data_IF_492005869170
#
_entry.id   IF_492005869170
#
_cell.length_a   1.000
_cell.length_b   1.000
_cell.length_c   1.000
_cell.angle_alpha   90.00
_cell.angle_beta   90.00
_cell.angle_gamma   90.00
#
_symmetry.space_group_name_H-M   'P 1'
#
loop_
_entity.id
_entity.type
_entity.pdbx_description
1 polymer ?
#
# COMPACT_ATOMS: atom_id res chain seq x y z
N UNK A 1 24.90 -30.02 -22.31
CA UNK A 1 24.35 -30.57 -20.76
C UNK A 1 25.61 -30.21 -19.62
N UNK A 2 25.43 -29.12 -18.92
CA UNK A 2 27.19 -29.25 -17.94
C UNK A 2 26.40 -29.21 -16.75
N UNK A 3 26.61 -30.54 -15.99
CA UNK A 3 26.28 -30.70 -14.75
C UNK A 3 27.32 -29.94 -13.78
N UNK A 4 26.42 -28.62 -12.53
CA UNK A 4 27.47 -28.35 -11.89
C UNK A 4 27.37 -28.97 -10.32
N UNK A 5 28.63 -29.07 -9.91
CA UNK A 5 28.84 -30.41 -8.90
C UNK A 5 28.86 -29.31 -7.38
N UNK A 6 27.69 -30.22 -6.64
CA UNK A 6 27.04 -29.18 -5.32
C UNK A 6 28.26 -29.42 -4.56
N UNK A 7 29.09 -30.31 -4.55
CA UNK A 7 29.83 -31.40 -3.21
C UNK A 7 30.94 -30.17 -3.07
N UNK A 8 31.28 -29.20 -3.16
CA UNK A 8 32.32 -27.91 -2.40
C UNK A 8 31.70 -26.92 -1.92
N UNK A 9 30.40 -26.66 -0.99
CA UNK A 9 29.71 -25.39 -0.15
C UNK A 9 29.70 -25.93 1.03
N UNK A 10 30.07 -26.99 1.21
CA UNK A 10 29.14 -27.87 2.60
C UNK A 10 30.74 -27.76 3.73
N UNK A 11 31.70 -27.14 3.65
CA UNK A 11 33.03 -27.40 4.33
C UNK A 11 33.49 -25.77 4.94
N UNK A 12 32.47 -24.90 4.36
CA UNK A 12 33.08 -23.31 5.31
C UNK A 12 32.19 -23.22 6.32
N UNK A 13 31.00 -23.31 6.80
CA UNK A 13 30.23 -23.04 7.85
C UNK A 13 30.17 -23.43 9.29
N UNK A 14 31.25 -24.96 9.39
CA UNK A 14 31.31 -24.91 10.91
C UNK A 14 32.35 -24.51 11.54
N UNK A 15 32.95 -23.42 11.90
CA UNK A 15 33.92 -22.95 12.65
C UNK A 15 33.99 -21.46 13.02
N UNK A 16 32.58 -20.93 13.01
CA UNK A 16 32.48 -19.27 14.59
C UNK A 16 31.58 -19.29 15.04
N UNK A 17 31.52 -20.38 15.79
CA UNK A 17 30.81 -21.28 16.92
C UNK A 17 31.66 -21.17 18.10
N UNK A 18 32.60 -20.34 18.77
CA UNK A 18 32.97 -20.78 20.03
C UNK A 18 33.80 -19.05 20.36
N UNK A 19 33.54 -18.41 20.54
CA UNK A 19 34.28 -17.15 21.39
C UNK A 19 33.10 -16.35 22.12
N UNK A 20 32.38 -16.47 22.49
CA UNK A 20 31.69 -15.28 23.69
C UNK A 20 30.85 -15.94 25.14
N UNK A 21 31.83 -16.62 26.02
CA UNK A 21 31.59 -16.95 27.37
C UNK A 21 31.88 -15.91 28.07
N UNK A 22 30.96 -15.62 28.96
CA UNK A 22 31.33 -14.69 30.62
C UNK A 22 30.99 -13.49 30.66
N UNK A 23 30.27 -13.38 31.13
CA UNK A 23 30.17 -11.65 32.26
C UNK A 23 28.99 -11.82 33.11
N UNK A 24 28.78 -12.49 34.00
CA UNK A 24 27.54 -12.30 35.22
C UNK A 24 28.21 -11.07 36.00
N UNK A 25 27.46 -10.50 36.28
CA UNK A 25 27.43 -9.80 37.49
C UNK A 25 26.13 -9.52 38.18
N UNK A 26 25.52 -9.94 39.27
CA UNK A 26 24.30 -9.37 40.09
C UNK A 26 24.69 -8.45 40.93
N UNK A 27 23.67 -7.72 41.68
CA UNK A 27 23.26 -6.99 42.35
C UNK A 27 21.87 -5.57 42.04
N UNK A 28 20.72 -6.17 42.78
CA UNK A 28 20.60 -6.47 44.26
C UNK A 28 20.41 -4.65 44.45
N UNK A 29 18.69 -4.28 44.65
CA UNK A 29 17.61 -3.81 45.65
C UNK A 29 17.87 -2.65 46.17
N UNK A 30 16.72 -2.03 46.67
CA UNK A 30 16.12 -1.48 47.35
C UNK A 30 15.21 -0.07 47.66
N UNK A 31 13.88 -0.57 47.66
CA UNK A 31 12.71 0.11 48.50
C UNK A 31 12.94 2.15 48.53
N UNK A 32 11.24 1.90 47.80
CA UNK A 32 10.46 2.97 48.91
C UNK A 32 10.77 4.60 48.63
N UNK A 33 9.55 4.95 48.29
CA UNK A 33 8.03 5.61 48.65
C UNK A 33 7.62 6.54 48.16
N UNK A 34 6.44 6.41 47.96
CA UNK A 34 5.12 7.73 47.85
C UNK A 34 5.31 9.07 47.75
N UNK A 35 4.54 9.84 46.94
CA UNK A 35 3.87 10.58 47.01
C UNK A 35 3.78 11.60 46.34
N UNK A 36 2.11 11.38 45.95
CA UNK A 36 0.84 12.44 45.49
C UNK A 36 0.94 13.55 45.20
N UNK A 37 0.02 13.48 44.34
CA UNK A 37 -0.94 14.75 44.13
C UNK A 37 -0.53 15.86 43.05
N UNK A 38 -0.68 16.13 41.87
CA UNK A 38 -2.01 16.85 42.21
C UNK A 38 -2.11 17.20 40.43
N UNK A 39 -3.07 16.83 39.69
CA UNK A 39 -4.11 17.88 39.02
C UNK A 39 -3.24 18.75 37.96
N UNK A 40 -3.24 18.70 36.59
CA UNK A 40 -3.88 19.68 35.95
C UNK A 40 -4.66 18.87 34.41
N UNK A 41 -5.45 19.13 34.45
CA UNK A 41 -5.64 19.19 32.93
C UNK A 41 -5.17 19.85 31.74
N UNK A 42 -4.66 19.26 30.48
CA UNK A 42 -4.49 19.99 29.76
C UNK A 42 -4.82 19.04 28.78
N UNK A 43 -6.32 19.03 28.00
CA UNK A 43 -6.42 18.43 26.62
C UNK A 43 -5.19 18.60 25.53
N UNK A 44 -4.71 17.45 24.99
CA UNK A 44 -4.30 16.97 23.64
C UNK A 44 -4.79 15.70 23.26
N UNK A 45 -5.64 16.32 22.42
CA UNK A 45 -6.54 15.33 21.43
C UNK A 45 -5.19 15.43 20.78
N UNK A 46 -4.66 13.94 21.01
CA UNK A 46 -3.89 12.91 20.09
C UNK A 46 -4.76 12.35 19.52
N UNK A 47 -5.05 13.33 17.88
CA UNK A 47 -5.46 12.38 16.47
C UNK A 47 -4.92 11.04 16.36
N UNK A 48 -5.44 10.20 17.04
CA UNK A 48 -4.80 8.82 16.84
C UNK A 48 -5.38 8.46 15.21
N UNK A 49 -5.13 8.76 14.28
CA UNK A 49 -5.17 7.95 12.89
C UNK A 49 -4.46 6.72 13.27
N UNK A 50 -5.90 6.13 14.19
CA UNK A 50 -6.18 4.47 14.27
C UNK A 50 -6.28 4.42 12.63
N UNK A 51 -4.97 3.49 12.33
CA UNK A 51 -5.23 2.96 10.82
C UNK A 51 -6.19 1.39 11.23
N UNK A 52 -7.22 1.97 11.19
CA UNK A 52 -8.33 0.55 11.49
C UNK A 52 -8.17 -0.42 10.56
N UNK A 53 -7.90 -1.47 10.17
CA UNK A 53 -7.40 -2.51 9.35
C UNK A 53 -8.92 -2.58 9.16
N UNK A 54 -9.24 -2.14 8.12
CA UNK A 54 -10.66 -2.50 7.17
C UNK A 54 -10.80 -3.99 6.81
N UNK A 55 -10.80 -4.77 8.26
CA UNK A 55 -11.59 -6.45 7.81
C UNK A 55 -12.65 -6.48 7.45
N UNK A 56 -13.29 -6.38 6.68
CA UNK A 56 -14.67 -6.91 5.86
C UNK A 56 -14.30 -7.59 4.30
N UNK A 57 -15.41 -8.32 4.10
CA UNK A 57 -15.54 -8.59 3.15
C UNK A 57 -15.25 -7.58 1.85
N UNK A 58 -14.75 -8.21 0.45
CA UNK A 58 -14.70 -7.69 -0.81
C UNK A 58 -15.31 -7.96 -1.53
N UNK A 59 -15.99 -6.60 -2.41
CA UNK A 59 -16.29 -7.11 -3.57
C UNK A 59 -16.19 -6.68 -4.67
N UNK A 60 -16.67 -7.82 -5.97
CA UNK A 60 -16.29 -7.25 -7.31
C UNK A 60 -17.52 -7.02 -7.66
N UNK A 61 -18.65 -7.67 -8.01
CA UNK A 61 -19.93 -7.12 -8.62
C UNK A 61 -20.96 -6.83 -7.52
N UNK A 62 -21.78 -5.39 -7.51
CA UNK A 62 -22.47 -5.11 -6.32
C UNK A 62 -23.63 -4.50 -7.30
N UNK A 63 -24.91 -3.99 -6.51
CA UNK A 63 -25.99 -3.20 -6.77
C UNK A 63 -25.59 -1.88 -7.29
N UNK A 64 -25.13 -0.91 -6.80
CA UNK A 64 -24.25 -0.24 -7.22
C UNK A 64 -22.87 0.23 -6.98
N UNK A 65 -22.21 0.36 -8.46
CA UNK A 65 -20.82 0.65 -8.57
C UNK A 65 -20.16 1.53 -7.72
N UNK A 66 -18.87 1.50 -7.48
CA UNK A 66 -18.38 3.00 -7.28
C UNK A 66 -18.02 3.89 -8.48
N UNK A 67 -18.39 5.00 -8.02
CA UNK A 67 -18.32 6.10 -8.95
C UNK A 67 -17.16 7.31 -8.76
N UNK A 68 -16.49 7.65 -9.85
CA UNK A 68 -15.78 8.75 -9.31
C UNK A 68 -16.49 10.33 -9.16
N UNK A 69 -15.99 11.15 -8.59
CA UNK A 69 -16.83 12.05 -8.46
C UNK A 69 -17.21 13.02 -9.78
N UNK A 70 -18.11 13.26 -10.27
CA UNK A 70 -18.39 13.78 -11.84
C UNK A 70 -18.29 12.79 -12.80
N UNK A 71 -18.38 11.30 -12.27
CA UNK A 71 -18.22 10.36 -13.34
C UNK A 71 -17.22 9.97 -14.01
N UNK A 72 -17.12 9.00 -14.97
CA UNK A 72 -16.42 8.28 -16.31
C UNK A 72 -15.29 10.06 -16.31
N UNK A 73 -15.91 11.06 -17.06
CA UNK A 73 -16.00 11.85 -17.79
C UNK A 73 -14.95 13.22 -17.08
N UNK A 74 -15.40 13.09 -15.66
CA UNK A 74 -14.36 13.50 -14.70
C UNK A 74 -12.91 13.00 -14.20
N UNK A 75 -13.55 11.32 -13.93
CA UNK A 75 -11.88 10.53 -14.17
C UNK A 75 -10.67 10.92 -15.30
N UNK A 76 -11.59 10.64 -16.23
CA UNK A 76 -10.35 11.12 -17.67
C UNK A 76 -9.79 12.07 -17.95
N UNK A 77 -10.47 13.32 -17.20
CA UNK A 77 -9.81 14.72 -17.02
C UNK A 77 -9.09 14.50 -16.04
N UNK A 78 -9.41 14.04 -15.10
CA UNK A 78 -8.27 13.88 -13.78
C UNK A 78 -6.85 13.73 -13.84
N UNK A 79 -7.73 11.71 -15.24
CA UNK A 79 -6.37 10.91 -15.42
C UNK A 79 -5.34 11.83 -16.57
N UNK A 80 -6.34 12.84 -17.51
CA UNK A 80 -5.47 13.20 -18.85
C UNK A 80 -4.57 14.65 -17.57
N UNK A 81 -5.11 15.20 -16.71
CA UNK A 81 -4.36 16.68 -16.27
C UNK A 81 -3.25 16.28 -15.15
N UNK A 82 -3.12 14.49 -14.66
CA UNK A 82 -2.42 14.22 -13.36
C UNK A 82 -1.40 13.16 -13.79
N UNK A 83 -1.56 12.21 -14.89
CA UNK A 83 -0.80 11.53 -15.22
C UNK A 83 0.73 12.15 -16.36
N UNK A 84 2.13 11.82 -15.59
CA UNK A 84 3.05 12.12 -16.18
C UNK A 84 4.16 11.11 -16.64
N UNK A 85 4.22 11.52 -18.39
CA UNK A 85 4.42 10.42 -19.10
C UNK A 85 6.21 10.26 -18.48
N UNK A 86 6.47 9.09 -18.04
CA UNK A 86 8.10 8.87 -17.78
C UNK A 86 8.99 9.28 -18.52
N UNK A 87 10.01 10.04 -18.61
CA UNK A 87 10.96 9.92 -19.96
C UNK A 87 11.35 9.22 -20.48
N UNK A 88 11.98 8.13 -19.35
CA UNK A 88 12.67 6.64 -19.84
C UNK A 88 11.63 6.02 -20.82
N UNK A 89 10.32 5.91 -20.44
CA UNK A 89 9.25 5.08 -21.37
C UNK A 89 9.42 6.06 -23.32
N UNK A 90 8.85 7.21 -22.64
CA UNK A 90 8.86 8.29 -23.80
C UNK A 90 9.74 8.01 -24.60
N UNK A 91 11.13 7.91 -24.11
CA UNK A 91 12.46 7.89 -25.09
C UNK A 91 12.90 6.63 -25.66
N UNK A 92 12.61 5.58 -25.04
CA UNK A 92 12.32 4.15 -25.56
C UNK A 92 10.86 4.25 -26.22
N UNK A 93 10.20 4.56 -26.24
CA UNK A 93 8.43 4.70 -27.42
C UNK A 93 7.74 3.66 -26.86
N UNK A 94 7.74 3.25 -25.49
CA UNK A 94 6.98 2.20 -24.76
C UNK A 94 5.51 2.98 -24.52
N UNK A 95 4.46 2.27 -25.06
CA UNK A 95 3.33 2.94 -24.99
C UNK A 95 2.69 1.26 -24.53
N UNK A 96 0.76 1.33 -23.87
CA UNK A 96 0.17 0.78 -24.03
C UNK A 96 -0.84 0.98 -22.64
N UNK A 97 -1.68 -0.37 -22.38
CA UNK A 97 -2.39 0.40 -21.40
C UNK A 97 -2.11 -0.67 -19.85
N UNK A 98 -1.84 -0.31 -19.01
CA UNK A 98 -1.53 -0.57 -17.47
C UNK A 98 -3.29 -0.64 -17.14
N UNK A 99 -3.30 -1.95 -15.98
CA UNK A 99 -4.31 -2.11 -15.67
C UNK A 99 -4.47 -1.89 -13.68
N UNK A 100 -4.78 -1.42 -13.42
CA UNK A 100 -4.38 -1.17 -11.73
C UNK A 100 -5.69 -1.79 -11.16
N UNK A 101 -6.06 -2.43 -10.45
CA UNK A 101 -7.18 -2.68 -9.39
C UNK A 101 -7.17 -2.04 -8.05
N UNK A 102 -7.83 -1.82 -7.04
CA UNK A 102 -7.98 -1.00 -6.44
C UNK A 102 -8.93 -1.43 -5.41
N UNK A 103 -9.17 -1.34 -4.21
CA UNK A 103 -10.94 -1.34 -3.28
C UNK A 103 -10.99 -0.03 -2.69
N UNK A 104 -12.52 0.70 -3.39
CA UNK A 104 -12.97 1.42 -3.05
C UNK A 104 -13.63 1.17 -1.67
N UNK A 105 -13.46 2.35 -0.75
CA UNK A 105 -13.72 1.28 0.90
C UNK A 105 -15.26 2.25 1.16
N UNK A 106 -15.87 1.92 2.33
CA UNK A 106 -17.33 2.32 2.57
C UNK A 106 -17.37 4.16 2.74
N UNK A 107 -16.10 4.45 3.16
CA UNK A 107 -15.72 6.24 3.24
C UNK A 107 -15.24 6.77 1.90
N UNK A 108 -15.49 5.82 0.77
CA UNK A 108 -14.80 6.49 -0.93
C UNK A 108 -13.16 6.38 -0.56
N UNK A 109 -12.54 6.50 -0.13
CA UNK A 109 -11.31 6.02 -0.05
C UNK A 109 -10.91 5.02 -0.90
N UNK A 110 -9.33 4.71 -1.28
CA UNK A 110 -8.79 4.18 -1.97
C UNK A 110 -7.67 3.61 -1.32
N UNK A 111 -7.70 1.84 -1.55
CA UNK A 111 -7.08 1.11 -0.93
C UNK A 111 -6.55 -0.26 -1.73
N UNK A 112 -5.30 -0.85 -1.15
CA UNK A 112 -5.11 -2.04 -1.78
C UNK A 112 -4.63 -1.89 -3.46
N UNK A 113 -3.87 -0.73 -3.82
CA UNK A 113 -3.61 -0.25 -5.01
C UNK A 113 -2.40 -1.46 -5.27
N UNK A 114 -2.51 -1.97 -6.91
CA UNK A 114 -1.83 -2.75 -6.97
C UNK A 114 -2.36 -3.29 -8.57
N UNK A 115 -1.04 -3.78 -9.37
CA UNK A 115 -1.28 -3.59 -10.85
C UNK A 115 -1.70 -4.91 -10.82
N UNK A 116 -2.46 -5.28 -11.82
CA UNK A 116 -3.53 -6.44 -12.57
C UNK A 116 -2.73 -6.53 -13.88
N UNK A 117 -2.33 -5.66 -14.90
CA UNK A 117 -1.51 -5.87 -16.17
C UNK A 117 -0.87 -4.67 -16.23
N UNK A 118 0.92 -5.54 -15.95
CA UNK A 118 1.68 -4.66 -16.52
C UNK A 118 2.27 -4.11 -17.79
N UNK A 119 2.89 -2.89 -18.31
CA UNK A 119 3.58 -2.68 -19.68
C UNK A 119 4.74 -2.74 -19.42
N UNK A 120 4.95 -1.89 -18.48
CA UNK A 120 6.46 -1.46 -18.26
C UNK A 120 6.54 -0.43 -16.58
N UNK A 121 7.38 -0.92 -15.97
CA UNK A 121 8.29 -0.35 -14.78
C UNK A 121 7.68 0.81 -14.13
N UNK A 122 8.06 1.85 -15.10
CA UNK A 122 7.88 3.41 -14.85
C UNK A 122 6.62 3.47 -15.47
N UNK A 123 5.92 3.33 -16.17
CA UNK A 123 4.51 3.12 -16.69
C UNK A 123 3.81 2.82 -15.36
N UNK A 124 3.65 1.43 -14.62
CA UNK A 124 3.26 0.77 -13.87
C UNK A 124 3.32 1.99 -12.43
N UNK A 125 4.60 2.52 -12.47
CA UNK A 125 4.50 3.21 -10.90
C UNK A 125 3.63 4.37 -10.94
N UNK A 126 3.47 5.53 -12.34
CA UNK A 126 3.21 6.42 -12.24
C UNK A 126 1.60 6.22 -12.44
N UNK A 127 1.19 4.64 -12.84
CA UNK A 127 -0.36 4.59 -12.98
C UNK A 127 -0.86 4.16 -11.33
N UNK A 128 0.35 3.66 -11.01
CA UNK A 128 -0.02 3.38 -9.08
C UNK A 128 -0.33 5.15 -8.34
N UNK A 129 1.28 5.94 -8.70
CA UNK A 129 0.96 6.77 -8.21
C UNK A 129 -0.39 8.08 -8.62
N UNK A 130 -0.78 8.10 -9.80
CA UNK A 130 -1.70 8.62 -10.22
C UNK A 130 -3.47 7.98 -9.52
N UNK A 131 -3.31 6.59 -9.40
CA UNK A 131 -4.88 6.37 -9.19
C UNK A 131 -4.84 6.70 -7.02
N UNK A 132 -3.83 6.42 -6.33
CA UNK A 132 -3.32 6.99 -4.91
C UNK A 132 -3.57 8.12 -4.76
N UNK A 133 -3.44 9.07 -5.34
CA UNK A 133 -3.98 10.56 -5.32
C UNK A 133 -5.47 10.99 -6.01
N UNK A 134 -6.01 10.07 -6.46
CA UNK A 134 -7.47 10.11 -6.52
C UNK A 134 -8.26 10.74 -5.07
N UNK A 135 -9.26 11.72 -5.07
CA UNK A 135 -10.09 12.02 -4.89
C UNK A 135 -11.04 11.25 -4.01
N UNK A 136 -11.50 11.23 -2.82
CA UNK A 136 -12.75 10.39 -2.48
C UNK A 136 -13.64 9.85 -3.57
N UNK A 137 -13.90 8.66 -3.67
CA UNK A 137 -14.83 8.26 -4.93
C UNK A 137 -16.19 7.87 -3.89
N UNK A 138 -17.47 8.08 -4.36
CA UNK A 138 -18.50 7.47 -4.31
C UNK A 138 -18.65 5.92 -3.43
N UNK A 139 -19.03 5.51 -2.46
CA UNK A 139 -18.78 4.33 -2.78
C UNK A 139 -19.86 3.50 -3.10
N UNK A 140 -19.39 1.79 -3.39
CA UNK A 140 -19.96 1.02 -3.82
C UNK A 140 -21.15 0.63 -3.00
N UNK A 141 -22.53 0.33 -3.20
CA UNK A 141 -23.25 -0.26 -2.17
C UNK A 141 -24.02 -1.57 -2.74
N UNK A 142 -24.18 -2.58 -2.00
CA UNK A 142 -24.76 -3.82 -1.41
C UNK A 142 -25.87 -4.11 -0.71
N UNK A 143 -27.55 -4.18 -1.14
CA UNK A 143 -29.08 -4.35 -0.18
C UNK A 143 -28.80 -2.98 0.52
N UNK A 144 -28.52 -1.48 -0.30
CA UNK A 144 -28.59 -0.50 0.50
C UNK A 144 -27.51 0.08 1.00
N UNK A 145 -26.22 -0.97 1.30
CA UNK A 145 -25.27 -0.23 2.54
C UNK A 145 -23.91 -0.08 1.99
N UNK A 146 -23.10 0.61 2.30
CA UNK A 146 -21.94 0.61 1.35
C UNK A 146 -21.29 -0.13 2.31
N UNK A 147 -20.50 -0.96 0.72
CA UNK A 147 -19.34 -1.75 0.66
C UNK A 147 -18.23 -1.79 0.52
N UNK A 148 -16.71 -2.57 0.83
CA UNK A 148 -15.83 -2.64 -0.15
C UNK A 148 -15.81 -3.25 -1.31
N UNK A 149 -15.48 -2.08 -2.81
CA UNK A 149 -15.80 -3.08 -3.95
C UNK A 149 -13.88 -2.98 -4.74
N UNK A 150 -14.12 -4.14 -5.10
CA UNK A 150 -12.46 -3.94 -5.70
C UNK A 150 -13.17 -3.64 -7.35
N UNK A 151 -12.29 -2.48 -7.97
CA UNK A 151 -12.29 -1.84 -8.75
C UNK A 151 -11.22 -2.00 -9.92
N UNK A 152 -11.26 -1.89 -11.29
CA UNK A 152 -10.51 -2.19 -11.91
C UNK A 152 -10.38 -1.22 -13.20
N UNK A 153 -8.96 -0.23 -13.33
CA UNK A 153 -9.26 1.02 -14.29
C UNK A 153 -8.21 0.69 -15.18
N UNK A 154 -8.13 0.67 -15.94
CA UNK A 154 -7.60 0.67 -17.75
C UNK A 154 -7.19 2.15 -17.70
N UNK A 155 -5.74 2.16 -17.79
CA UNK A 155 -5.06 3.70 -18.19
C UNK A 155 -4.39 3.45 -18.79
N UNK A 156 -4.49 4.36 -19.99
CA UNK A 156 -3.95 3.90 -21.59
C UNK A 156 -2.78 5.00 -21.36
N UNK A 157 -1.74 4.64 -22.30
CA UNK A 157 -0.48 5.60 -22.12
C UNK A 157 -0.07 5.29 -23.58
N UNK A 158 -0.13 6.81 -24.37
CA UNK A 158 0.16 6.97 -26.06
C UNK A 158 0.98 8.29 -25.59
N UNK A 159 2.28 7.97 -26.64
CA UNK A 159 2.81 9.16 -27.16
C UNK A 159 1.75 10.02 -28.20
N UNK A 160 1.96 11.42 -28.09
CA UNK A 160 1.63 12.16 -28.95
C UNK A 160 2.70 12.61 -30.58
#
# INVERSE_FOLDING_TARGET
MKRINYSLILTSVALIMLLFSCGESEREEATSTVNRNTESAATRAEKSDSKKELTGKVYEIVDQMPEYPGGLTALMNYLRANIRYPEAAQKAGIEGRVVVSFIVEPNGSVSNVEIVRSVDTDLDQEALRVVRQTPKWKAGKQDGNTVRVKFHLPIKFMLE
#
